data_IF_945636547350
#
_entry.id   IF_945636547350
#
_cell.length_a   1.000
_cell.length_b   1.000
_cell.length_c   1.000
_cell.angle_alpha   90.00
_cell.angle_beta   90.00
_cell.angle_gamma   90.00
#
_symmetry.space_group_name_H-M   'P 1'
#
loop_
_entity.id
_entity.type
_entity.pdbx_description
1 polymer ?
#
# COMPACT_ATOMS: atom_id res chain seq x y z
N UNK A 1 2.13 -40.62 -2.78
CA UNK A 1 1.35 -38.99 -2.80
C UNK A 1 2.09 -37.75 -3.25
N UNK A 2 3.09 -37.38 -3.83
CA UNK A 2 3.50 -36.01 -3.32
C UNK A 2 2.41 -34.56 -3.75
N UNK A 3 2.62 -34.58 -2.07
CA UNK A 3 1.35 -33.35 -2.12
C UNK A 3 2.40 -32.38 -2.85
N UNK A 4 1.67 -31.56 -3.45
CA UNK A 4 1.98 -30.23 -4.22
C UNK A 4 1.35 -29.26 -3.63
N UNK A 5 2.77 -28.86 -2.62
CA UNK A 5 1.91 -27.60 -1.82
C UNK A 5 2.26 -26.47 -2.48
N UNK A 6 1.26 -26.26 -3.34
CA UNK A 6 0.21 -25.25 -3.72
C UNK A 6 0.66 -23.88 -3.06
N UNK A 7 1.85 -23.16 -3.23
CA UNK A 7 1.78 -21.95 -1.90
C UNK A 7 1.19 -20.48 -2.38
N UNK A 8 -0.10 -20.84 -1.72
CA UNK A 8 -1.01 -19.90 -1.58
C UNK A 8 -0.27 -18.25 -1.80
N UNK A 9 -0.26 -17.05 -2.27
CA UNK A 9 0.36 -16.38 -2.58
C UNK A 9 -0.73 -15.17 -1.82
N UNK A 10 -0.03 -14.41 -0.92
CA UNK A 10 -1.30 -13.77 0.23
C UNK A 10 -1.71 -12.21 -0.47
N UNK A 11 -0.54 -11.63 -1.00
CA UNK A 11 -0.56 -10.19 -1.42
C UNK A 11 -1.02 -9.77 -2.51
N UNK A 12 -1.83 -8.78 -1.97
CA UNK A 12 -2.85 -7.70 -2.87
C UNK A 12 -2.29 -7.81 -4.18
N UNK A 13 -0.92 -7.92 -4.74
CA UNK A 13 -1.06 -7.88 -6.44
C UNK A 13 -1.25 -8.99 -7.19
N UNK A 14 -1.17 -10.26 -6.74
CA UNK A 14 -1.63 -11.33 -7.41
C UNK A 14 -1.41 -12.71 -6.60
N UNK A 15 -1.94 -12.31 -5.39
CA UNK A 15 -2.52 -13.20 -4.27
C UNK A 15 -3.99 -13.36 -3.89
N UNK A 16 -4.71 -13.79 -2.66
CA UNK A 16 -5.77 -13.91 -1.99
C UNK A 16 -6.16 -12.32 -1.88
N UNK A 17 -5.21 -11.43 -1.29
CA UNK A 17 -5.63 -10.15 -1.24
C UNK A 17 -6.26 -9.60 -2.48
N UNK A 18 -5.78 -9.52 -3.24
CA UNK A 18 -6.13 -9.22 -4.23
C UNK A 18 -7.62 -9.12 -5.04
N UNK A 19 -7.97 -10.78 -4.64
CA UNK A 19 -9.11 -11.57 -5.09
C UNK A 19 -10.30 -10.49 -3.85
N UNK A 20 -9.29 -10.40 -2.98
CA UNK A 20 -10.77 -10.02 -1.42
C UNK A 20 -10.80 -8.54 -1.93
N UNK A 21 -9.81 -8.12 -2.22
CA UNK A 21 -9.97 -6.22 -2.40
C UNK A 21 -11.25 -5.99 -3.56
N UNK A 22 -10.90 -7.02 -4.52
CA UNK A 22 -11.68 -6.72 -5.69
C UNK A 22 -13.88 -7.23 -5.19
N UNK A 23 -13.62 -8.19 -4.46
CA UNK A 23 -14.86 -8.41 -4.61
C UNK A 23 -15.47 -7.90 -3.53
N UNK A 24 -14.83 -6.80 -2.30
CA UNK A 24 -14.88 -5.86 -1.04
C UNK A 24 -15.53 -4.49 -2.02
N UNK A 25 -15.15 -4.55 -3.22
CA UNK A 25 -15.19 -3.66 -4.15
C UNK A 25 -16.14 -3.40 -5.25
N UNK A 26 -16.73 -4.76 -5.45
CA UNK A 26 -18.00 -5.42 -6.48
C UNK A 26 -19.16 -5.96 -5.45
N UNK A 27 -19.67 -6.07 -3.90
CA UNK A 27 -20.63 -6.69 -3.06
C UNK A 27 -21.41 -5.47 -3.43
N UNK A 28 -21.35 -3.90 -3.54
CA UNK A 28 -21.86 -2.68 -3.65
C UNK A 28 -22.72 -2.85 -4.47
N UNK A 29 -22.70 -3.62 -5.31
CA UNK A 29 -23.29 -3.58 -6.85
C UNK A 29 -24.63 -4.52 -6.67
N UNK A 30 -24.54 -5.15 -5.79
CA UNK A 30 -25.49 -6.49 -6.12
C UNK A 30 -26.06 -6.41 -4.87
N UNK A 31 -27.64 -7.05 -5.00
CA UNK A 31 -28.69 -7.43 -3.60
C UNK A 31 -27.87 -7.54 -2.15
N UNK A 32 -28.37 -7.35 -1.07
CA UNK A 32 -28.20 -7.94 0.25
C UNK A 32 -27.80 -9.13 0.43
N UNK A 33 -28.44 -9.84 -0.19
CA UNK A 33 -27.77 -11.33 0.17
C UNK A 33 -26.61 -11.85 -0.61
N UNK A 34 -26.62 -11.23 -1.81
CA UNK A 34 -25.48 -11.97 -2.71
C UNK A 34 -23.58 -10.93 -1.87
N UNK A 35 -23.96 -9.61 -1.87
CA UNK A 35 -23.48 -9.08 -1.21
C UNK A 35 -22.93 -9.50 0.40
N UNK A 36 -23.59 -10.16 1.04
CA UNK A 36 -23.92 -11.09 2.49
C UNK A 36 -22.90 -12.32 2.20
N UNK A 37 -23.05 -12.94 1.02
CA UNK A 37 -22.62 -14.23 1.02
C UNK A 37 -20.94 -14.32 0.73
N UNK A 38 -20.73 -12.52 -0.80
CA UNK A 38 -19.60 -12.21 -0.80
C UNK A 38 -18.60 -11.66 0.42
N UNK A 39 -18.94 -11.15 1.35
CA UNK A 39 -18.63 -10.89 2.55
C UNK A 39 -17.69 -12.21 3.72
N UNK A 40 -18.97 -13.08 3.60
CA UNK A 40 -18.83 -14.33 3.89
C UNK A 40 -17.09 -15.06 3.79
N UNK A 41 -17.53 -14.89 1.77
CA UNK A 41 -16.28 -15.96 1.72
C UNK A 41 -15.07 -14.66 1.44
N UNK A 42 -14.89 -13.44 1.71
CA UNK A 42 -13.98 -12.70 2.14
C UNK A 42 -13.25 -12.96 3.57
N UNK A 43 -14.64 -13.15 4.19
CA UNK A 43 -13.82 -13.76 6.01
C UNK A 43 -13.39 -14.83 5.96
N UNK A 44 -13.83 -15.58 4.96
CA UNK A 44 -13.17 -17.03 4.99
C UNK A 44 -11.45 -16.43 4.57
N UNK A 45 -11.76 -16.20 3.74
CA UNK A 45 -10.07 -15.45 2.83
C UNK A 45 -9.26 -15.23 3.71
N UNK A 46 -9.96 -14.08 4.40
CA UNK A 46 -9.11 -13.46 5.88
C UNK A 46 -8.52 -14.17 6.60
N UNK A 47 -9.46 -15.02 7.02
CA UNK A 47 -9.07 -16.31 7.93
C UNK A 47 -7.80 -17.02 8.07
N UNK A 48 -7.55 -17.32 6.28
CA UNK A 48 -6.65 -18.77 6.13
C UNK A 48 -5.50 -17.56 5.45
N UNK A 49 -5.29 -16.62 4.97
CA UNK A 49 -4.49 -15.44 4.90
C UNK A 49 -3.33 -15.64 5.97
N UNK A 50 -2.39 -16.40 5.66
CA UNK A 50 -0.66 -15.99 6.34
C UNK A 50 -0.30 -15.31 6.21
N UNK A 51 0.30 -13.92 6.99
CA UNK A 51 0.92 -13.00 6.99
C UNK A 51 2.56 -13.60 6.48
N UNK A 52 3.09 -13.16 5.43
CA UNK A 52 4.32 -13.30 4.84
C UNK A 52 4.98 -13.05 6.53
N UNK A 53 5.92 -14.59 7.34
CA UNK A 53 6.05 -14.24 8.51
C UNK A 53 7.60 -12.90 8.42
N UNK A 54 7.85 -12.65 9.42
CA UNK A 54 8.92 -11.40 9.91
C UNK A 54 9.75 -10.88 8.41
N UNK A 55 9.84 -11.90 7.62
CA UNK A 55 11.05 -10.90 6.66
C UNK A 55 10.65 -9.68 6.58
N UNK A 56 11.23 -8.42 7.50
CA UNK A 56 11.04 -7.20 7.24
C UNK A 56 10.88 -6.71 6.24
N UNK A 57 11.81 -7.32 4.94
CA UNK A 57 11.23 -6.55 3.59
C UNK A 57 10.30 -6.83 2.89
N UNK A 58 9.49 -7.78 3.04
CA UNK A 58 7.71 -8.06 2.55
C UNK A 58 6.98 -7.67 3.63
N UNK A 59 7.07 -7.43 5.03
CA UNK A 59 5.83 -7.05 5.69
C UNK A 59 5.65 -5.63 5.33
N UNK A 60 6.21 -4.73 4.68
CA UNK A 60 6.33 -3.08 4.55
C UNK A 60 5.84 -2.79 2.84
N UNK A 61 5.62 -3.90 2.01
CA UNK A 61 5.51 -3.52 0.80
C UNK A 61 3.50 -3.81 0.78
N UNK A 62 3.33 -2.59 -0.13
CA UNK A 62 1.71 -2.70 -0.19
C UNK A 62 1.51 -3.42 -1.19
N UNK A 63 2.01 -3.61 -2.57
CA UNK A 63 1.26 -4.54 -3.47
C UNK A 63 1.73 -5.98 -3.17
N UNK A 64 3.30 -6.24 -2.78
CA UNK A 64 3.78 -7.54 -2.66
C UNK A 64 3.96 -7.68 -1.21
N UNK A 65 3.52 -7.17 -0.32
CA UNK A 65 4.00 -7.46 1.11
C UNK A 65 2.48 -7.25 1.85
N UNK A 66 2.47 -7.54 3.34
CA UNK A 66 1.95 -7.74 4.14
C UNK A 66 0.93 -6.22 4.45
N UNK A 67 1.77 -4.91 4.38
CA UNK A 67 1.01 -3.87 4.52
C UNK A 67 -0.48 -3.93 3.57
N UNK A 68 -0.07 -4.35 2.69
CA UNK A 68 -1.20 -4.48 1.88
C UNK A 68 -2.50 -5.46 2.28
N UNK A 69 -1.99 -6.29 2.98
CA UNK A 69 -3.09 -7.32 3.67
C UNK A 69 -3.70 -6.54 4.60
N UNK A 70 -2.71 -6.00 5.33
CA UNK A 70 -3.23 -5.14 6.46
C UNK A 70 -4.47 -4.34 5.59
N UNK A 71 -4.04 -3.35 4.86
CA UNK A 71 -5.06 -2.07 4.40
C UNK A 71 -6.73 -2.92 3.72
N UNK A 72 -6.45 -4.48 2.91
CA UNK A 72 -7.44 -5.12 2.82
C UNK A 72 -8.23 -5.77 3.84
N UNK A 73 -7.55 -5.78 4.90
CA UNK A 73 -8.11 -5.96 6.23
C UNK A 73 -9.01 -4.95 6.94
N UNK A 74 -8.31 -3.62 6.68
CA UNK A 74 -8.99 -2.79 7.14
C UNK A 74 -10.17 -2.52 6.98
N UNK A 75 -10.57 -2.37 5.38
CA UNK A 75 -11.43 -1.46 4.48
C UNK A 75 -12.55 -2.88 4.52
N UNK A 76 -12.22 -4.38 4.73
CA UNK A 76 -13.09 -5.40 5.20
C UNK A 76 -13.67 -5.22 6.41
N UNK A 77 -12.79 -5.17 7.45
CA UNK A 77 -13.62 -4.41 8.82
C UNK A 77 -14.38 -3.18 8.84
N UNK A 78 -13.87 -2.30 7.91
CA UNK A 78 -15.15 -0.75 7.72
C UNK A 78 -16.32 -1.12 7.30
N UNK A 79 -16.08 -1.89 5.71
CA UNK A 79 -17.59 -2.86 5.43
C UNK A 79 -18.75 -3.48 6.32
N UNK A 80 -17.69 -4.21 7.36
CA UNK A 80 -19.05 -4.77 8.33
C UNK A 80 -18.57 -3.60 9.57
N UNK A 81 -18.60 -2.66 9.48
CA UNK A 81 -19.16 -1.82 10.61
C UNK A 81 -18.14 -1.94 11.86
N UNK A 82 -17.27 -2.92 11.59
CA UNK A 82 -16.26 -3.09 12.90
C UNK A 82 -14.63 -2.64 13.23
N UNK A 83 -14.50 -2.19 14.40
CA UNK A 83 -13.15 -1.57 14.37
C UNK A 83 -11.97 -2.39 13.73
N UNK A 84 -11.18 -1.72 13.31
CA UNK A 84 -9.66 -2.18 12.94
C UNK A 84 -8.82 -0.73 12.47
N UNK A 85 -8.07 -1.01 14.26
CA UNK A 85 -7.03 -0.22 13.48
C UNK A 85 -5.68 0.26 13.34
N UNK A 86 -5.19 0.08 11.70
CA UNK A 86 -3.77 0.11 11.27
C UNK A 86 -3.03 1.03 11.39
N UNK A 87 -3.71 1.95 12.29
CA UNK A 87 -1.97 3.50 11.96
C UNK A 87 -1.32 3.09 13.22
N UNK A 88 -1.23 1.82 14.12
CA UNK A 88 0.39 1.28 14.16
C UNK A 88 1.04 0.68 13.58
N UNK A 89 0.48 0.28 12.31
CA UNK A 89 1.20 -0.30 11.27
C UNK A 89 1.75 0.45 10.48
N UNK A 90 1.43 1.35 10.17
CA UNK A 90 1.20 2.73 9.01
C UNK A 90 2.13 2.97 9.48
N UNK A 91 2.46 3.66 10.86
CA UNK A 91 3.36 4.22 12.21
C UNK A 91 4.54 3.50 12.35
N UNK A 92 4.91 2.30 12.32
CA UNK A 92 6.00 1.48 12.28
C UNK A 92 6.45 1.28 10.87
N UNK A 93 5.82 1.05 9.61
CA UNK A 93 5.82 1.43 8.51
C UNK A 93 7.09 2.65 8.05
N UNK A 94 6.24 3.75 8.30
CA UNK A 94 7.22 5.03 7.88
C UNK A 94 8.01 4.98 8.51
N UNK A 95 8.33 5.14 9.93
CA UNK A 95 9.67 5.27 10.91
C UNK A 95 10.53 4.02 10.39
N UNK A 96 10.52 3.30 8.77
CA UNK A 96 11.93 2.36 8.79
C UNK A 96 12.81 3.03 7.97
N UNK A 97 13.80 2.84 8.48
CA UNK A 97 14.99 3.29 7.16
C UNK A 97 14.91 2.31 6.14
N UNK A 98 13.91 2.59 5.27
CA UNK A 98 13.87 2.09 3.80
C UNK A 98 14.80 2.08 2.97
N UNK A 99 15.07 1.04 2.09
CA UNK A 99 16.20 0.98 1.08
C UNK A 99 16.08 2.35 0.51
N UNK A 100 16.62 2.54 -0.72
CA UNK A 100 16.72 3.83 -2.21
C UNK A 100 15.82 3.41 -2.65
N UNK A 101 14.57 2.29 -2.78
CA UNK A 101 13.47 2.32 -3.52
C UNK A 101 12.39 3.85 -3.06
N UNK A 102 12.23 4.18 -4.01
CA UNK A 102 10.84 5.16 -4.18
C UNK A 102 9.43 4.94 -4.44
N UNK A 103 9.95 3.87 -5.52
CA UNK A 103 8.43 3.74 -6.09
C UNK A 103 7.17 2.78 -5.49
N UNK A 104 6.28 2.47 -6.43
CA UNK A 104 4.45 2.17 -5.10
C UNK A 104 4.90 0.52 -5.47
N UNK A 105 6.05 -0.40 -5.80
CA UNK A 105 5.99 -1.44 -5.76
C UNK A 105 6.90 -2.07 -4.55
N UNK A 106 7.51 -0.95 -4.03
CA UNK A 106 8.71 -1.78 -2.46
C UNK A 106 9.20 -0.55 -2.33
N UNK A 107 8.69 0.71 -2.32
CA UNK A 107 9.18 1.91 -1.59
C UNK A 107 7.87 2.83 -0.76
N UNK A 108 8.40 3.89 -0.36
CA UNK A 108 7.49 4.76 0.06
C UNK A 108 6.79 5.10 -0.26
N UNK A 109 6.54 4.68 -2.09
CA UNK A 109 5.28 5.68 -2.52
C UNK A 109 4.13 4.25 -2.33
N UNK A 110 4.71 3.29 -1.93
CA UNK A 110 3.65 2.11 -1.68
C UNK A 110 2.96 2.53 -0.53
N UNK A 111 3.75 2.84 0.86
CA UNK A 111 3.27 3.28 1.65
C UNK A 111 2.24 4.73 1.42
N UNK A 112 2.32 5.79 0.63
CA UNK A 112 1.70 6.69 0.76
C UNK A 112 0.59 5.97 -0.39
N UNK A 113 0.46 5.43 -0.96
CA UNK A 113 -0.85 4.33 -2.21
C UNK A 113 -1.72 3.90 -0.78
N UNK A 114 -1.10 3.01 0.07
CA UNK A 114 -2.12 2.13 1.08
C UNK A 114 -2.28 3.19 1.89
N UNK A 115 -2.26 4.49 2.53
CA UNK A 115 -2.70 5.22 3.24
C UNK A 115 -3.65 6.35 2.40
N UNK A 116 -3.60 6.37 1.06
CA UNK A 116 -4.78 6.82 0.00
C UNK A 116 -6.16 5.79 -0.07
N UNK A 117 -5.74 4.70 0.18
CA UNK A 117 -6.21 3.36 -0.19
C UNK A 117 -7.07 3.68 0.57
N UNK A 118 -6.79 3.46 2.30
CA UNK A 118 -7.49 3.55 3.48
C UNK A 118 -8.77 4.66 3.50
N UNK A 119 -7.93 5.89 3.13
CA UNK A 119 -8.83 7.24 3.25
C UNK A 119 -10.33 7.10 2.19
N UNK A 120 -10.12 6.02 0.85
CA UNK A 120 -10.42 6.59 -0.25
C UNK A 120 -12.01 5.57 -0.12
N UNK A 121 -11.80 4.15 1.04
CA UNK A 121 -12.01 3.36 0.68
C UNK A 121 -12.91 2.49 1.83
N UNK A 122 -12.51 2.87 2.92
CA UNK A 122 -12.42 2.57 4.58
C UNK A 122 -13.08 4.39 5.22
N UNK A 123 -12.79 5.41 4.56
CA UNK A 123 -13.22 6.63 4.92
C UNK A 123 -12.46 6.84 6.25
N UNK A 124 -11.49 6.33 6.41
CA UNK A 124 -10.43 5.99 7.68
C UNK A 124 -9.37 7.14 7.11
N UNK A 125 -9.59 8.51 8.00
CA UNK A 125 -8.38 9.11 8.54
C UNK A 125 -7.90 8.29 9.19
N UNK A 126 -6.82 8.26 8.53
CA UNK A 126 -5.66 6.83 9.65
C UNK A 126 -4.87 7.26 10.85
N UNK A 127 -5.32 8.92 11.19
CA UNK A 127 -4.99 9.69 11.97
C UNK A 127 -3.22 9.35 12.02
N UNK A 128 -3.39 9.24 11.26
CA UNK A 128 -1.56 9.80 10.78
C UNK A 128 -1.09 11.10 11.05
N UNK A 129 -0.53 11.33 12.08
CA UNK A 129 0.29 12.23 12.36
C UNK A 129 0.58 12.81 11.14
N UNK A 130 0.25 14.57 10.62
CA UNK A 130 0.73 15.24 9.58
C UNK A 130 2.00 15.31 9.49
N UNK A 131 3.49 15.14 10.72
CA UNK A 131 4.67 14.99 10.69
C UNK A 131 5.44 13.81 10.34
N UNK A 132 4.28 12.52 10.42
CA UNK A 132 4.69 11.43 9.80
C UNK A 132 4.75 11.26 8.23
N UNK A 133 3.48 12.15 7.77
CA UNK A 133 3.61 12.03 6.68
C UNK A 133 4.49 13.09 5.70
N UNK A 134 4.70 14.54 6.65
CA UNK A 134 5.32 15.25 5.73
C UNK A 134 7.06 14.69 6.14
N UNK A 135 7.48 13.55 6.59
CA UNK A 135 9.13 13.18 6.79
C UNK A 135 8.83 12.05 5.97
N UNK A 136 7.85 11.92 5.07
CA UNK A 136 7.28 10.63 4.33
C UNK A 136 7.73 11.18 3.03
N UNK A 137 6.83 11.93 2.76
CA UNK A 137 7.02 13.31 1.39
C UNK A 137 8.61 13.32 1.60
N UNK A 138 9.01 14.59 2.28
CA UNK A 138 10.17 15.24 2.61
C UNK A 138 10.98 14.46 2.20
N UNK A 139 11.13 13.25 2.47
CA UNK A 139 12.34 12.14 2.59
C UNK A 139 12.15 11.56 0.91
N UNK A 140 10.94 11.32 0.10
CA UNK A 140 10.98 11.04 -1.50
C UNK A 140 11.37 12.23 -2.37
N UNK A 141 10.84 13.21 -1.78
CA UNK A 141 11.25 14.83 -2.45
C UNK A 141 12.98 14.64 -2.32
N UNK A 142 13.58 14.80 -0.82
CA UNK A 142 14.88 14.92 -0.51
C UNK A 142 16.21 13.68 -1.53
N UNK A 143 15.42 12.64 -1.66
CA UNK A 143 16.15 11.77 -2.57
C UNK A 143 16.20 11.89 -4.05
N UNK A 144 15.26 12.62 -4.51
CA UNK A 144 14.75 13.04 -6.14
C UNK A 144 15.57 13.78 -6.17
N UNK A 145 15.67 14.81 -5.79
CA UNK A 145 16.53 16.31 -5.43
C UNK A 145 17.78 15.81 -5.66
N UNK A 146 18.56 15.27 -4.86
CA UNK A 146 19.72 14.40 -4.32
C UNK A 146 20.04 13.86 -5.78
N UNK A 147 19.43 12.81 -6.25
CA UNK A 147 19.86 11.85 -7.14
C UNK A 147 19.73 13.00 -8.61
N UNK A 148 18.81 13.86 -8.82
CA UNK A 148 18.92 14.80 -9.74
C UNK A 148 20.40 15.68 -9.64
N UNK A 149 20.43 16.11 -8.87
CA UNK A 149 21.98 17.01 -8.66
C UNK A 149 23.15 15.97 -8.76
N UNK A 150 23.12 14.97 -8.17
CA UNK A 150 24.30 13.88 -8.21
C UNK A 150 24.81 13.98 -9.87
N UNK A 151 23.26 13.22 -10.34
CA UNK A 151 23.89 13.20 -11.84
C UNK A 151 23.50 14.24 -12.63
N UNK A 152 23.08 15.06 -13.08
CA UNK A 152 23.56 16.64 -13.63
C UNK A 152 22.34 16.02 -14.49
N UNK A 153 21.20 15.62 -13.78
CA UNK A 153 19.80 15.50 -14.84
C UNK A 153 19.07 16.82 -15.22
N UNK A 154 18.45 16.86 -16.19
CA UNK A 154 17.69 18.12 -16.95
C UNK A 154 16.75 18.56 -15.83
N UNK A 155 15.79 17.67 -15.65
CA UNK A 155 14.75 17.25 -14.93
C UNK A 155 14.73 17.37 -12.92
N UNK A 156 14.70 18.40 -12.76
CA UNK A 156 14.97 18.77 -10.92
C UNK A 156 14.49 17.75 -10.18
N UNK A 157 13.79 16.79 -10.30
CA UNK A 157 13.60 15.72 -9.87
C UNK A 157 13.54 14.08 -10.30
N UNK A 158 14.88 13.50 -10.18
CA UNK A 158 14.78 12.03 -10.63
C UNK A 158 14.99 11.02 -9.67
N UNK A 159 15.00 9.78 -10.11
CA UNK A 159 15.32 8.70 -8.74
C UNK A 159 16.09 7.66 -9.74
N UNK A 160 16.51 7.81 -10.78
CA UNK A 160 17.05 6.78 -11.70
C UNK A 160 18.07 6.93 -12.83
N UNK A 161 18.72 6.42 -13.46
CA UNK A 161 19.40 6.86 -14.41
C UNK A 161 18.78 6.56 -16.06
N UNK A 162 18.22 5.56 -15.59
CA UNK A 162 17.73 4.53 -16.69
C UNK A 162 16.76 5.10 -17.13
N UNK A 163 15.84 6.17 -16.73
CA UNK A 163 14.52 6.91 -16.71
C UNK A 163 13.43 5.67 -16.71
N UNK A 164 13.37 4.79 -15.73
CA UNK A 164 12.26 4.31 -15.34
C UNK A 164 10.79 4.66 -15.60
N UNK A 165 10.01 5.05 -16.56
CA UNK A 165 8.83 6.12 -16.28
C UNK A 165 7.86 5.28 -16.15
N UNK A 166 8.00 4.09 -15.59
CA UNK A 166 6.70 3.07 -15.03
C UNK A 166 6.16 3.56 -13.69
N UNK A 167 4.49 3.03 -14.01
CA UNK A 167 3.75 3.51 -12.94
C UNK A 167 4.31 2.66 -12.24
N UNK A 168 4.53 1.29 -11.32
CA UNK A 168 4.72 0.50 -10.21
C UNK A 168 5.82 0.72 -10.08
N UNK A 169 6.82 1.12 -11.15
CA UNK A 169 8.38 0.37 -10.48
C UNK A 169 9.42 2.30 -10.49
N UNK A 170 9.05 3.17 -11.43
CA UNK A 170 9.03 4.63 -11.55
C UNK A 170 8.85 5.94 -11.54
N UNK A 171 9.20 6.82 -12.14
CA UNK A 171 8.75 8.39 -12.04
C UNK A 171 7.46 8.43 -11.90
N UNK A 172 6.61 7.88 -12.73
CA UNK A 172 5.13 8.10 -12.73
C UNK A 172 4.69 8.02 -11.59
N UNK A 173 4.89 6.76 -10.94
CA UNK A 173 3.80 6.48 -10.09
C UNK A 173 4.06 7.42 -9.00
N UNK A 174 5.75 7.81 -8.55
CA UNK A 174 6.01 8.52 -7.72
C UNK A 174 5.63 10.35 -7.67
N UNK A 175 5.50 10.76 -8.71
CA UNK A 175 4.98 12.17 -9.19
C UNK A 175 3.36 11.68 -8.86
N UNK A 176 2.89 10.54 -9.15
CA UNK A 176 1.53 10.36 -9.29
C UNK A 176 1.25 10.62 -7.27
N UNK A 177 2.02 9.96 -6.90
CA UNK A 177 1.67 10.04 -5.13
C UNK A 177 2.22 11.56 -4.77
N UNK A 178 3.48 11.87 -5.16
CA UNK A 178 2.99 13.80 -4.56
C UNK A 178 2.38 14.46 -4.82
N UNK A 179 2.03 14.52 -6.00
CA UNK A 179 0.62 15.15 -6.55
C UNK A 179 -1.15 14.98 -5.75
N UNK A 180 -1.11 14.00 -5.15
CA UNK A 180 -2.25 13.87 -4.07
C UNK A 180 -1.99 13.79 -3.00
N UNK A 181 -1.21 14.36 -2.56
CA UNK A 181 -0.59 14.97 -1.09
C UNK A 181 -0.86 16.38 -1.30
N UNK A 182 -1.64 17.15 -0.81
CA UNK A 182 -1.29 18.66 -0.19
C UNK A 182 -0.78 18.87 0.81
N UNK A 183 0.55 19.42 1.16
CA UNK A 183 0.95 19.39 2.31
C UNK A 183 0.45 21.06 2.69
N UNK A 184 -0.40 20.71 3.93
CA UNK A 184 -1.05 22.56 4.04
C UNK A 184 0.39 23.39 5.30
N UNK A 185 1.52 23.80 4.39
CA UNK A 185 2.22 24.52 5.01
C UNK A 185 1.48 26.35 5.78
N UNK A 186 1.43 25.34 7.07
CA UNK A 186 1.22 26.64 7.98
C UNK A 186 2.34 27.45 8.47
#
# INVERSE_FOLDING_TARGET
MNVICIKIIANPYSGLGGIVYALLKAQKYFDKNFSDEILQICGQYMNTQHFFGDRIAAYYMYLDGNLGLHVVNSIFHFIKNESNDISKIIKKVAAQKYSRHHAINKGRCGLLAAILTLKLEANQETNLDDKVLQEVLSNVINVGLEFSKEHSMEAPLSYSEDKNLGFLNGLYGILQMLLRFELQIH
#
